data_IF_006668807046
#
_entry.id   IF_006668807046
#
_cell.length_a   1.000
_cell.length_b   1.000
_cell.length_c   1.000
_cell.angle_alpha   90.00
_cell.angle_beta   90.00
_cell.angle_gamma   90.00
#
_symmetry.space_group_name_H-M   'P 1'
#
loop_
_entity.id
_entity.type
_entity.pdbx_description
1 polymer ?
#
# COMPACT_ATOMS: atom_id res chain seq x y z
N UNK A 1 -10.25 -18.36 -9.90
CA UNK A 1 -9.97 -17.14 -9.12
C UNK A 1 -8.67 -16.88 -10.04
N UNK A 2 -9.17 -16.29 -10.63
CA UNK A 2 -7.73 -15.66 -12.07
C UNK A 2 -6.57 -15.27 -10.73
N UNK A 3 -5.40 -15.88 -10.85
CA UNK A 3 -4.24 -15.61 -9.78
C UNK A 3 -3.33 -15.20 -10.96
N UNK A 4 -2.78 -14.27 -10.71
CA UNK A 4 -1.62 -13.05 -11.20
C UNK A 4 -0.46 -14.51 -11.93
N UNK A 5 -0.03 -14.24 -13.04
CA UNK A 5 1.27 -15.39 -12.96
C UNK A 5 2.46 -14.71 -12.23
N UNK A 6 3.38 -15.23 -12.13
CA UNK A 6 5.01 -14.96 -11.80
C UNK A 6 5.32 -13.67 -12.44
N UNK A 7 5.44 -13.64 -14.01
CA UNK A 7 5.37 -12.25 -14.72
C UNK A 7 4.54 -11.13 -14.33
N UNK A 8 3.07 -11.42 -14.45
CA UNK A 8 2.14 -10.02 -14.62
C UNK A 8 2.67 -9.42 -13.11
N UNK A 9 3.28 -10.53 -12.15
CA UNK A 9 3.09 -10.02 -10.44
C UNK A 9 4.66 -9.09 -10.64
N UNK A 10 5.93 -9.24 -11.23
CA UNK A 10 6.88 -9.10 -11.73
C UNK A 10 6.66 -7.90 -12.06
N UNK A 11 5.91 -7.50 -12.87
CA UNK A 11 5.66 -6.17 -13.59
C UNK A 11 4.98 -4.80 -12.76
N UNK A 12 3.99 -5.78 -11.53
CA UNK A 12 3.05 -5.02 -11.35
C UNK A 12 4.00 -4.44 -10.24
N UNK A 13 5.14 -5.45 -9.60
CA UNK A 13 6.45 -5.31 -8.59
C UNK A 13 6.84 -4.25 -8.98
N UNK A 14 7.18 -3.78 -10.04
CA UNK A 14 8.89 -2.85 -10.71
C UNK A 14 7.70 -1.47 -10.91
N UNK A 15 6.64 -2.12 -11.30
CA UNK A 15 5.51 -0.67 -10.90
C UNK A 15 5.31 0.16 -9.80
N UNK A 16 5.16 -0.83 -9.00
CA UNK A 16 4.93 -0.12 -7.12
C UNK A 16 6.54 0.42 -7.20
N UNK A 17 7.82 -0.18 -7.53
CA UNK A 17 9.18 0.40 -7.15
C UNK A 17 9.04 1.59 -7.79
N UNK A 18 8.56 1.61 -8.86
CA UNK A 18 8.83 2.86 -9.70
C UNK A 18 8.12 4.06 -8.73
N UNK A 19 6.81 4.11 -9.16
CA UNK A 19 6.28 4.88 -7.87
C UNK A 19 6.48 5.08 -6.58
N UNK A 20 6.73 4.27 -5.69
CA UNK A 20 7.21 4.28 -4.27
C UNK A 20 8.46 5.41 -4.46
N UNK A 21 9.53 5.23 -5.56
CA UNK A 21 10.86 6.23 -5.54
C UNK A 21 10.46 7.42 -6.34
N UNK A 22 9.52 7.26 -6.98
CA UNK A 22 9.26 8.87 -7.19
C UNK A 22 8.55 9.60 -6.60
N UNK A 23 8.02 8.98 -5.42
CA UNK A 23 6.98 9.43 -4.45
C UNK A 23 8.24 10.14 -3.09
N UNK A 24 8.99 9.06 -2.96
CA UNK A 24 10.41 9.57 -1.95
C UNK A 24 10.97 10.70 -3.03
N UNK A 25 11.73 10.66 -4.04
CA UNK A 25 12.47 11.54 -4.73
C UNK A 25 11.69 12.71 -4.64
N UNK A 26 10.12 13.04 -4.83
CA UNK A 26 9.84 14.34 -5.22
C UNK A 26 9.19 14.91 -3.31
N UNK A 27 9.47 14.32 -2.34
CA UNK A 27 9.58 14.64 -0.85
C UNK A 27 10.66 14.79 -0.74
N UNK A 28 11.75 14.80 -1.11
CA UNK A 28 13.34 15.67 -1.41
C UNK A 28 13.52 16.63 -1.94
N UNK A 29 12.89 17.01 -3.35
CA UNK A 29 12.91 18.00 -4.20
C UNK A 29 12.20 18.83 -3.79
N UNK A 30 10.87 18.70 -2.72
CA UNK A 30 10.38 19.62 -2.00
C UNK A 30 10.74 20.48 -1.18
N UNK A 31 12.00 20.17 -0.24
CA UNK A 31 12.60 20.55 0.76
C UNK A 31 13.66 21.32 0.46
N UNK A 32 13.70 22.91 0.54
CA UNK A 32 14.71 23.67 1.27
C UNK A 32 14.56 23.52 2.83
N UNK A 33 15.86 23.39 3.23
CA UNK A 33 16.09 23.01 4.91
C UNK A 33 14.99 22.38 5.25
N UNK A 34 15.23 21.51 6.05
CA UNK A 34 14.99 20.53 7.28
C UNK A 34 13.89 21.22 7.80
N UNK A 35 12.88 20.24 8.06
CA UNK A 35 11.98 19.94 8.74
C UNK A 35 12.21 18.69 9.11
N UNK A 36 12.88 17.80 10.18
CA UNK A 36 12.91 17.31 11.16
C UNK A 36 11.64 18.01 11.87
N UNK A 37 10.91 16.89 11.86
CA UNK A 37 9.02 17.23 12.00
C UNK A 37 8.33 16.58 11.68
N UNK A 38 8.00 14.88 11.68
CA UNK A 38 7.25 14.31 11.50
C UNK A 38 6.01 14.82 11.76
N UNK A 39 4.91 15.73 11.06
CA UNK A 39 3.79 15.58 11.63
C UNK A 39 3.41 15.03 12.70
N UNK A 40 3.34 15.19 13.69
CA UNK A 40 2.53 14.49 14.81
C UNK A 40 1.25 13.65 14.85
N UNK A 41 0.63 14.77 13.93
CA UNK A 41 -1.19 14.25 13.58
C UNK A 41 -0.88 12.86 12.74
N UNK A 42 -1.36 11.97 13.07
CA UNK A 42 -1.66 10.90 12.49
C UNK A 42 -2.42 10.77 11.08
N UNK A 43 -2.02 12.04 10.42
CA UNK A 43 -2.68 12.21 9.18
C UNK A 43 -1.56 11.23 7.83
N UNK A 44 -2.60 10.31 7.16
CA UNK A 44 -1.48 9.66 6.40
C UNK A 44 -1.08 10.42 5.25
N UNK A 45 -0.15 9.64 4.18
CA UNK A 45 1.31 10.43 3.50
C UNK A 45 0.73 10.63 2.46
N UNK A 46 0.90 11.80 2.00
CA UNK A 46 0.59 12.17 1.05
C UNK A 46 1.25 11.43 -0.50
N UNK A 47 -0.10 10.97 -1.56
CA UNK A 47 0.01 10.51 -2.61
C UNK A 47 -0.99 10.23 -3.54
N UNK A 48 -1.54 12.14 -3.85
CA UNK A 48 -2.46 12.41 -4.45
C UNK A 48 -2.52 11.55 -5.95
N UNK A 49 -1.55 11.25 -6.63
CA UNK A 49 -1.64 10.91 -7.82
C UNK A 49 -2.63 8.99 -7.33
N UNK A 50 -2.41 8.12 -6.76
CA UNK A 50 -2.44 6.85 -6.28
C UNK A 50 -4.40 6.88 -5.54
N UNK A 51 -4.12 7.88 -4.84
CA UNK A 51 -5.56 8.26 -4.57
C UNK A 51 -6.47 8.71 -5.83
N UNK A 52 -6.06 9.18 -6.56
CA UNK A 52 -7.11 9.65 -7.12
C UNK A 52 -6.98 8.19 -8.31
N UNK A 53 -6.47 7.45 -8.69
CA UNK A 53 -6.50 6.60 -9.38
C UNK A 53 -7.06 5.45 -8.36
N UNK A 54 -7.18 5.27 -7.24
CA UNK A 54 -8.36 4.21 -6.02
C UNK A 54 -9.55 4.56 -6.46
N UNK A 55 -9.80 5.77 -6.76
CA UNK A 55 -10.97 7.12 -6.13
C UNK A 55 -11.61 6.22 -7.76
N UNK A 56 -11.18 7.05 -8.55
CA UNK A 56 -11.36 6.81 -10.29
C UNK A 56 -12.01 5.23 -10.88
N UNK A 57 -11.00 4.33 -9.93
CA UNK A 57 -11.19 2.93 -10.49
C UNK A 57 -12.88 2.27 -9.19
N UNK A 58 -12.56 2.57 -8.38
CA UNK A 58 -13.43 2.43 -7.30
C UNK A 58 -15.25 2.99 -7.39
N UNK A 59 -15.12 3.87 -7.81
CA UNK A 59 -16.31 5.41 -7.65
C UNK A 59 -16.46 5.47 -6.03
N UNK A 60 -15.82 5.15 -5.19
CA UNK A 60 -15.68 5.05 -3.66
C UNK A 60 -14.47 6.28 -3.69
N UNK A 61 -15.04 6.97 -2.60
CA UNK A 61 -13.93 8.35 -1.91
C UNK A 61 -12.85 7.31 -1.27
N UNK A 62 -11.70 7.91 -1.40
CA UNK A 62 -10.42 7.38 -0.76
C UNK A 62 -10.22 7.07 0.22
N UNK A 63 -10.54 7.46 1.32
CA UNK A 63 -10.35 7.29 3.03
C UNK A 63 -11.57 6.30 3.49
N UNK A 64 -12.78 6.05 2.70
CA UNK A 64 -13.72 5.54 3.23
C UNK A 64 -13.11 4.08 2.22
N UNK A 65 -12.76 3.87 1.05
CA UNK A 65 -11.98 2.51 0.38
C UNK A 65 -10.73 2.34 1.58
N UNK A 66 -9.62 2.95 1.87
CA UNK A 66 -8.57 2.86 2.74
C UNK A 66 -9.30 2.53 4.09
N UNK A 67 -10.37 3.06 4.87
CA UNK A 67 -10.69 1.90 5.77
C UNK A 67 -10.93 0.48 5.52
N UNK A 68 -11.80 -0.17 4.51
CA UNK A 68 -11.77 -1.39 4.31
C UNK A 68 -11.37 -2.25 3.93
N UNK A 69 -10.17 -1.61 3.22
CA UNK A 69 -9.19 -2.03 3.00
C UNK A 69 -8.02 -2.85 4.29
N UNK A 70 -8.13 -1.19 4.71
CA UNK A 70 -7.30 -2.24 6.05
C UNK A 70 -7.65 -3.01 7.12
N UNK A 71 -9.19 -2.65 6.88
CA UNK A 71 -9.99 -4.31 8.01
C UNK A 71 -9.10 -5.94 7.15
N UNK A 72 -8.57 -5.57 5.77
CA UNK A 72 -8.35 -6.98 5.49
C UNK A 72 -6.62 -7.22 5.48
N UNK A 73 -6.28 -6.08 4.90
CA UNK A 73 -4.71 -5.88 5.27
C UNK A 73 -3.97 -6.30 6.56
N UNK A 74 -4.97 -5.65 7.68
CA UNK A 74 -4.53 -5.73 9.13
C UNK A 74 -4.69 -7.16 9.66
N UNK A 75 -5.67 -7.99 9.03
CA UNK A 75 -5.36 -9.83 9.62
C UNK A 75 -4.32 -10.09 8.55
N UNK A 76 -3.46 -9.73 7.65
CA UNK A 76 -2.35 -10.19 7.25
C UNK A 76 -1.14 -9.57 7.42
N UNK A 77 -1.07 -8.55 8.24
CA UNK A 77 -0.15 -7.76 8.24
C UNK A 77 0.15 -7.64 10.05
N UNK A 78 -0.85 -7.64 10.81
CA UNK A 78 -0.74 -7.73 11.95
C UNK A 78 -0.80 -8.83 13.00
N UNK A 79 -1.61 -10.04 12.42
CA UNK A 79 -1.47 -11.11 13.37
C UNK A 79 -0.40 -12.17 12.55
N UNK A 80 0.10 -13.39 13.79
CA UNK A 80 0.89 -14.33 13.43
C UNK A 80 -0.18 -15.54 12.24
N UNK A 81 0.59 -15.37 11.27
CA UNK A 81 0.55 -16.40 10.22
C UNK A 81 -0.08 -15.78 9.10
N UNK A 82 0.05 -14.61 8.90
CA UNK A 82 -0.44 -13.73 7.88
C UNK A 82 1.31 -13.53 7.06
N UNK A 83 1.29 -13.41 5.59
CA UNK A 83 1.87 -13.31 4.42
C UNK A 83 2.96 -11.97 4.53
N UNK A 84 2.69 -10.86 4.79
CA UNK A 84 3.07 -9.70 5.40
C UNK A 84 3.47 -9.73 6.59
N UNK A 85 2.95 -10.34 7.14
CA UNK A 85 3.74 -10.41 8.88
C UNK A 85 4.83 -11.30 8.79
N UNK A 86 4.70 -12.40 8.60
CA UNK A 86 5.90 -13.15 8.46
C UNK A 86 7.36 -12.11 7.71
N UNK A 87 6.92 -11.68 6.69
CA UNK A 87 7.88 -10.86 5.85
C UNK A 87 8.59 -9.71 6.73
N UNK A 88 7.59 -9.20 7.45
CA UNK A 88 7.72 -7.94 8.02
C UNK A 88 8.89 -8.49 9.31
N UNK A 89 8.34 -9.43 10.00
CA UNK A 89 9.23 -9.73 11.09
C UNK A 89 11.01 -10.30 10.75
N UNK A 90 10.30 -11.01 9.71
CA UNK A 90 11.77 -11.35 9.39
C UNK A 90 12.76 -10.28 8.37
N UNK A 91 12.70 -9.69 8.53
CA UNK A 91 13.17 -8.33 7.19
C UNK A 91 12.96 -7.31 7.91
N UNK A 92 11.82 -6.59 8.73
CA UNK A 92 11.53 -5.20 8.89
C UNK A 92 10.99 -4.65 7.45
N UNK A 93 10.94 -5.06 6.63
CA UNK A 93 10.18 -4.43 5.29
C UNK A 93 9.17 -5.35 4.39
N UNK A 94 8.62 -4.60 3.61
CA UNK A 94 7.76 -5.86 2.80
C UNK A 94 8.03 -5.63 0.97
N UNK A 95 8.41 -6.67 1.06
CA UNK A 95 8.79 -6.84 -0.84
C UNK A 95 7.56 -6.61 -1.58
N UNK A 96 7.48 -5.31 -2.85
CA UNK A 96 6.85 -4.93 -3.73
C UNK A 96 5.97 -6.28 -4.32
N UNK A 97 6.68 -7.29 -4.30
CA UNK A 97 5.88 -8.34 -5.26
C UNK A 97 5.14 -8.77 -4.35
N UNK A 98 5.24 -9.66 -3.11
CA UNK A 98 4.27 -9.75 -2.06
C UNK A 98 3.10 -8.76 -1.88
N UNK A 99 3.73 -8.05 -1.40
CA UNK A 99 2.95 -6.69 -1.31
C UNK A 99 1.79 -6.77 -2.62
N UNK A 100 1.79 -6.31 -3.72
CA UNK A 100 0.99 -6.21 -5.13
C UNK A 100 0.43 -7.50 -5.14
N UNK A 101 0.77 -8.93 -4.90
CA UNK A 101 0.70 -10.29 -4.68
C UNK A 101 -0.13 -9.70 -3.70
N UNK A 102 -0.56 -9.95 -2.55
CA UNK A 102 -1.38 -9.61 -1.46
C UNK A 102 -2.53 -8.48 -1.83
N UNK A 103 -2.43 -7.17 -2.26
CA UNK A 103 -3.08 -6.15 -2.78
C UNK A 103 -4.27 -6.47 -3.45
N UNK A 104 -3.76 -7.58 -4.72
CA UNK A 104 -4.61 -8.07 -5.49
C UNK A 104 -5.69 -9.12 -5.22
N UNK A 105 -4.84 -9.90 -4.35
CA UNK A 105 -6.27 -10.68 -3.90
C UNK A 105 -6.85 -9.92 -2.70
N UNK A 106 -6.62 -8.95 -2.02
CA UNK A 106 -7.44 -7.87 -0.97
C UNK A 106 -8.29 -7.96 -1.79
N UNK A 107 -8.09 -6.80 -3.04
CA UNK A 107 -9.04 -6.39 -3.99
C UNK A 107 -10.24 -7.22 -4.65
N UNK A 108 -9.87 -8.23 -5.02
CA UNK A 108 -10.80 -9.03 -5.92
C UNK A 108 -11.54 -9.83 -4.64
N UNK A 109 -11.38 -9.86 -3.34
CA UNK A 109 -12.37 -10.23 -2.56
C UNK A 109 -12.94 -9.40 -1.94
N UNK A 110 -12.71 -8.15 -2.08
CA UNK A 110 -13.26 -6.68 -2.36
C UNK A 110 -14.35 -6.71 -3.41
N UNK A 111 -14.47 -7.62 -3.85
CA UNK A 111 -14.97 -7.53 -5.59
C UNK A 111 -14.81 -6.16 -6.28
N UNK A 112 -13.55 -6.04 -6.52
CA UNK A 112 -12.89 -5.33 -7.49
C UNK A 112 -12.15 -5.86 -8.84
N UNK A 113 -12.83 -6.43 -9.43
CA UNK A 113 -12.62 -6.84 -10.63
C UNK A 113 -12.22 -6.41 -11.81
N UNK A 114 -12.17 -7.47 -12.93
CA UNK A 114 -11.70 -6.74 -14.28
C UNK A 114 -10.50 -5.83 -14.98
N UNK A 115 -10.13 -4.89 -15.43
CA UNK A 115 -8.96 -4.35 -16.05
C UNK A 115 -8.28 -3.28 -14.79
N UNK A 116 -9.80 -2.75 -14.27
CA UNK A 116 -9.34 -1.88 -12.94
C UNK A 116 -8.18 -2.27 -11.81
N UNK A 117 -7.91 -3.78 -12.05
CA UNK A 117 -7.51 -4.58 -10.40
C UNK A 117 -5.98 -3.98 -10.69
N UNK A 118 -5.16 -4.16 -11.87
CA UNK A 118 -3.69 -3.99 -11.68
C UNK A 118 -3.50 -2.69 -11.59
N UNK A 119 -3.80 -1.52 -12.25
CA UNK A 119 -3.69 0.02 -11.41
C UNK A 119 -3.88 -0.43 -10.36
N UNK A 120 -5.27 -0.23 -9.39
CA UNK A 120 -5.55 -0.44 -8.41
C UNK A 120 -4.48 -0.93 -7.38
N UNK A 121 -4.67 -2.40 -7.75
CA UNK A 121 -3.05 -3.00 -7.04
C UNK A 121 -2.16 -2.17 -6.76
N UNK A 122 -1.56 -1.38 -7.95
CA UNK A 122 0.22 -0.98 -7.67
C UNK A 122 -0.08 0.63 -6.64
N UNK A 123 -1.57 1.29 -7.13
CA UNK A 123 -2.19 2.40 -6.36
C UNK A 123 -2.05 2.44 -4.66
N UNK A 124 -2.68 0.94 -4.24
CA UNK A 124 -2.69 0.27 -3.10
C UNK A 124 -1.66 0.09 -1.98
N UNK A 125 -0.77 -0.44 -3.40
CA UNK A 125 0.88 -1.13 -2.72
C UNK A 125 1.10 -0.05 -2.31
N UNK A 126 1.67 1.17 -3.29
CA UNK A 126 2.64 2.25 -2.98
C UNK A 126 2.20 2.88 -1.91
N UNK A 127 0.69 2.98 -1.87
CA UNK A 127 0.11 3.92 -0.58
C UNK A 127 0.53 3.16 0.82
N UNK A 128 0.15 2.08 0.79
CA UNK A 128 0.40 1.14 1.93
C UNK A 128 2.41 1.09 2.29
N UNK A 129 2.62 0.96 1.42
CA UNK A 129 4.15 1.02 1.54
C UNK A 129 4.69 2.56 1.84
N UNK A 130 4.17 3.29 1.34
CA UNK A 130 4.50 4.60 1.16
C UNK A 130 4.20 5.12 3.21
N UNK A 131 3.06 4.46 3.62
CA UNK A 131 2.43 4.23 5.10
C UNK A 131 3.60 4.02 5.96
N UNK A 132 3.89 2.91 5.74
CA UNK A 132 5.03 1.89 6.32
C UNK A 132 6.26 2.62 6.13
N UNK A 133 6.39 3.63 5.49
CA UNK A 133 7.83 4.34 5.36
C UNK A 133 8.19 5.81 6.11
N UNK A 134 6.72 6.02 5.96
CA UNK A 134 6.81 7.43 6.76
C UNK A 134 5.89 7.27 7.89
N UNK A 135 5.92 6.17 8.52
CA UNK A 135 4.29 6.58 9.69
C UNK A 135 5.21 5.04 10.60
N UNK A 136 5.04 4.03 9.78
CA UNK A 136 5.53 2.45 10.57
C UNK A 136 4.66 1.49 10.62
N UNK A 137 4.74 0.40 11.49
CA UNK A 137 3.46 -0.26 11.05
C UNK A 137 2.61 -0.21 12.15
N UNK A 138 3.12 0.53 13.22
CA UNK A 138 2.63 0.59 14.59
C UNK A 138 0.96 0.80 14.17
N UNK A 139 0.82 2.45 13.21
CA UNK A 139 -0.56 3.05 13.27
C UNK A 139 -1.22 2.19 12.28
N UNK A 140 -0.64 1.36 11.79
CA UNK A 140 -1.61 0.03 10.96
C UNK A 140 -2.19 -0.59 11.59
N UNK A 141 -1.56 -1.03 12.25
CA UNK A 141 -1.88 -2.36 13.49
C UNK A 141 -1.96 -1.95 14.69
N UNK A 142 -2.55 -0.55 15.08
CA UNK A 142 -3.27 -0.01 16.51
C UNK A 142 -4.25 -0.73 16.47
N UNK A 143 -4.62 -1.55 17.57
CA UNK A 143 -6.20 -2.11 18.13
C UNK A 143 -5.95 -3.17 17.24
N UNK A 144 -5.08 -3.87 17.11
CA UNK A 144 -4.97 -5.22 17.06
C UNK A 144 -4.75 -6.33 17.98
N UNK A 145 -4.87 -6.18 18.98
CA UNK A 145 -4.32 -6.93 20.55
C UNK A 145 -5.12 -7.68 20.79
#
# INVERSE_FOLDING_TARGET
>A
MISLTDAELTDLAAEVDAQLEALQSAALISSPLLKTGADPSGSLPAAPAQQAVIEQATGENFETFWQKFLRQARRDLCLPGGKLHEQWQKWGDLDSKTAVGYVHGALLSMGITGQVVGPVAVAVTVFLLNVLLNIGIKTICEGCE
#
